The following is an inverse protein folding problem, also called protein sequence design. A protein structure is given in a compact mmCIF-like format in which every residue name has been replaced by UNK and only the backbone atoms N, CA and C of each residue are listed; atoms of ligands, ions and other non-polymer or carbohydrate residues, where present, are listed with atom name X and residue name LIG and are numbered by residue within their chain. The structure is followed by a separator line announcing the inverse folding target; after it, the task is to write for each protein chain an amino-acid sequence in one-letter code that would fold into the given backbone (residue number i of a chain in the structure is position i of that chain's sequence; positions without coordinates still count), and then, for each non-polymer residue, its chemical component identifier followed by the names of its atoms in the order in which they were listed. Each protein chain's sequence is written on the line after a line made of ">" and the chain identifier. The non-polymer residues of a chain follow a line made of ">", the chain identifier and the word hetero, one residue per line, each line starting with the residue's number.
data_IF_021753996074
#
_entry.id   IF_021753996074
#
_cell.length_a   1.000
_cell.length_b   1.000
_cell.length_c   1.000
_cell.angle_alpha   90.00
_cell.angle_beta   90.00
_cell.angle_gamma   90.00
#
_symmetry.space_group_name_H-M   'P 1'
#
loop_
_entity.id
_entity.type
_entity.pdbx_description
1 polymer ?
#
# COMPACT_ATOMS: atom_id res chain seq x y z
N UNK A 1 -5.24 -6.11 -11.92
CA UNK A 1 -5.37 -4.80 -12.28
C UNK A 1 -5.53 -4.44 -13.66
N UNK A 2 -4.75 -4.73 -14.81
CA UNK A 2 -5.10 -4.36 -16.16
C UNK A 2 -6.49 -5.10 -16.57
N UNK A 3 -6.28 -6.34 -16.01
CA UNK A 3 -8.15 -7.07 -17.09
C UNK A 3 -8.82 -6.07 -16.22
N UNK A 4 -9.19 -5.79 -15.05
CA UNK A 4 -10.34 -5.13 -14.38
C UNK A 4 -10.54 -3.80 -15.18
N UNK A 5 -9.38 -2.74 -15.47
CA UNK A 5 -9.44 -1.76 -15.96
C UNK A 5 -9.70 -2.20 -17.46
N UNK A 6 -9.07 -2.89 -18.46
CA UNK A 6 -9.42 -3.34 -19.57
C UNK A 6 -10.92 -3.97 -20.03
N UNK A 7 -11.75 -3.98 -19.68
CA UNK A 7 -12.90 -4.96 -18.98
C UNK A 7 -14.03 -3.62 -18.63
N UNK A 8 -13.31 -2.25 -18.25
CA UNK A 8 -14.10 -1.38 -17.73
C UNK A 8 -14.56 -0.43 -18.60
N UNK A 9 -14.23 -0.63 -19.88
CA UNK A 9 -14.60 0.57 -20.71
C UNK A 9 -14.44 2.20 -20.28
N UNK A 10 -13.42 2.06 -20.04
CA UNK A 10 -12.58 3.52 -19.74
C UNK A 10 -11.78 3.99 -20.92
N UNK A 11 -12.47 4.89 -21.55
CA UNK A 11 -11.70 6.14 -22.27
C UNK A 11 -10.36 6.37 -22.24
N UNK A 12 -10.00 6.47 -20.98
CA UNK A 12 -8.29 6.93 -20.41
C UNK A 12 -7.98 5.47 -20.44
N UNK A 13 -8.37 4.53 -19.77
CA UNK A 13 -7.42 3.27 -20.25
C UNK A 13 -7.00 3.22 -21.48
N UNK A 14 -7.84 2.76 -21.88
CA UNK A 14 -7.93 2.81 -23.87
C UNK A 14 -6.35 4.29 -24.59
N UNK A 15 -6.80 5.06 -23.82
CA UNK A 15 -5.65 6.42 -24.54
C UNK A 15 -4.31 6.42 -23.77
N UNK A 16 -4.47 5.82 -22.36
CA UNK A 16 -3.31 5.77 -21.48
C UNK A 16 -2.48 4.90 -21.06
N UNK A 17 -3.05 3.70 -21.23
CA UNK A 17 -2.51 2.48 -20.75
C UNK A 17 -2.82 1.27 -21.73
N UNK A 18 -3.38 0.86 -22.45
CA UNK A 18 -3.54 0.28 -23.76
C UNK A 18 -2.47 0.42 -24.54
N UNK A 19 -1.69 1.90 -25.32
CA UNK A 19 -0.95 1.80 -25.63
C UNK A 19 0.87 1.48 -25.41
N UNK A 20 0.52 1.17 -24.27
CA UNK A 20 1.89 0.84 -23.07
C UNK A 20 2.00 -1.14 -22.90
N UNK A 21 0.84 -1.70 -23.81
CA UNK A 21 0.28 -3.01 -23.27
C UNK A 21 1.66 -3.64 -23.30
N UNK A 22 2.46 -4.20 -24.76
CA UNK A 22 3.89 -4.52 -25.13
C UNK A 22 5.00 -4.38 -24.12
N UNK A 23 5.03 -2.89 -23.06
CA UNK A 23 6.17 -2.44 -22.48
C UNK A 23 5.66 -2.57 -20.78
N UNK A 24 4.71 -3.08 -20.11
CA UNK A 24 3.96 -3.62 -19.26
C UNK A 24 4.70 -5.30 -18.49
N UNK A 25 5.15 -5.88 -17.60
CA UNK A 25 5.47 -6.47 -17.18
C UNK A 25 4.38 -6.63 -15.44
N UNK A 26 4.32 -8.03 -15.90
CA UNK A 26 3.08 -7.71 -14.78
C UNK A 26 3.98 -8.54 -13.44
N UNK A 27 3.59 -8.14 -12.68
CA UNK A 27 3.95 -8.74 -10.63
C UNK A 27 3.15 -9.68 -10.21
N UNK A 28 4.22 -10.47 -9.92
CA UNK A 28 3.19 -11.93 -8.71
C UNK A 28 3.22 -11.00 -7.30
N UNK A 29 2.83 -11.17 -6.08
CA UNK A 29 2.82 -11.15 -4.43
C UNK A 29 4.55 -12.23 -4.29
N UNK A 30 5.66 -11.34 -3.81
CA UNK A 30 6.63 -11.40 -3.46
C UNK A 30 7.71 -11.75 -4.65
N UNK A 31 7.46 -11.46 -5.30
CA UNK A 31 8.64 -11.14 -6.69
C UNK A 31 9.46 -10.38 -6.50
N UNK A 32 10.72 -10.58 -6.61
CA UNK A 32 11.57 -9.86 -6.90
C UNK A 32 11.79 -8.37 -8.09
N UNK A 33 11.33 -7.26 -8.08
CA UNK A 33 11.31 -6.61 -9.22
C UNK A 33 13.12 -6.32 -9.54
N UNK A 34 13.21 -5.86 -8.50
CA UNK A 34 15.24 -5.21 -8.71
C UNK A 34 15.74 -5.44 -7.50
N UNK A 35 17.16 -6.05 -7.09
CA UNK A 35 17.94 -6.34 -6.30
C UNK A 35 17.36 -5.03 -5.17
N UNK A 36 16.76 -5.69 -4.05
CA UNK A 36 16.41 -4.81 -2.81
C UNK A 36 14.75 -4.53 -2.72
N UNK A 37 14.10 -4.59 -3.47
CA UNK A 37 12.52 -4.18 -3.85
C UNK A 37 11.87 -5.86 -4.28
N UNK A 38 11.08 -6.15 -3.13
CA UNK A 38 9.86 -6.80 -3.64
C UNK A 38 8.44 -6.35 -3.58
N UNK A 39 7.85 -6.82 -4.11
CA UNK A 39 7.09 -6.51 -4.74
C UNK A 39 5.82 -7.52 -3.09
N UNK A 40 4.77 -7.11 -2.65
CA UNK A 40 3.97 -7.55 -1.59
C UNK A 40 2.09 -7.01 -2.30
N UNK A 41 1.53 -8.40 -2.04
CA UNK A 41 0.12 -7.87 -2.34
C UNK A 41 -0.73 -7.20 -1.24
N UNK A 42 -1.23 -6.39 -1.83
CA UNK A 42 -2.09 -5.53 -0.65
C UNK A 42 -3.68 -5.02 -1.69
N UNK A 43 -3.80 -6.71 -1.79
CA UNK A 43 -5.33 -6.24 -2.66
C UNK A 43 -6.63 -5.61 -1.65
N UNK A 44 -7.40 -5.07 -2.71
CA UNK A 44 -8.71 -4.59 -1.90
C UNK A 44 -9.07 -3.27 -2.48
N UNK A 45 -8.37 -2.58 -2.28
CA UNK A 45 -7.93 -0.87 -2.53
C UNK A 45 -8.66 -0.89 -3.86
N UNK A 46 -7.59 -1.66 -5.35
CA UNK A 46 -7.86 -1.89 -6.16
C UNK A 46 -7.99 -3.60 -6.51
N UNK A 47 -8.11 -4.02 -7.31
CA UNK A 47 -8.02 -5.83 -7.84
C UNK A 47 -6.25 -6.39 -7.56
N UNK A 48 -5.62 -5.70 -8.12
CA UNK A 48 -4.09 -6.01 -7.98
C UNK A 48 -3.11 -4.55 -7.37
N UNK A 49 -3.74 -4.05 -6.46
CA UNK A 49 -3.35 -2.99 -5.54
C UNK A 49 -1.87 -3.54 -4.75
N UNK A 50 -1.10 -3.48 -5.24
CA UNK A 50 0.33 -3.76 -4.33
C UNK A 50 0.94 -2.39 -3.48
N UNK A 51 1.71 -2.70 -2.79
CA UNK A 51 2.75 -2.43 -1.96
C UNK A 51 4.54 -2.62 -2.37
N UNK A 52 5.66 -2.42 -1.57
CA UNK A 52 6.90 -2.81 -2.14
C UNK A 52 7.41 -2.78 -0.71
N UNK A 53 8.45 -3.73 -1.01
CA UNK A 53 9.26 -3.61 0.30
C UNK A 53 10.87 -3.83 -0.13
N UNK A 54 10.93 -2.50 0.57
CA UNK A 54 12.87 -1.77 0.15
C UNK A 54 13.63 -2.39 1.00
N UNK A 55 14.15 -3.14 0.70
CA UNK A 55 15.29 -3.47 1.43
C UNK A 55 17.31 -2.86 1.20
N UNK A 56 17.74 -2.61 2.49
CA UNK A 56 19.05 -2.61 1.78
C UNK A 56 19.72 -2.53 3.15
N UNK A 57 20.92 -3.69 3.33
CA UNK A 57 21.63 -3.73 4.91
C UNK A 57 21.00 -3.96 5.77
N UNK A 58 19.95 -4.82 5.50
CA UNK A 58 19.23 -5.69 6.77
C UNK A 58 17.84 -4.60 7.28
N UNK A 59 17.87 -3.42 6.51
CA UNK A 59 16.99 -2.35 6.80
C UNK A 59 15.91 -2.11 5.82
N UNK A 60 14.34 -1.95 6.70
CA UNK A 60 13.06 -2.68 5.62
C UNK A 60 12.52 -1.30 5.56
N UNK A 61 12.07 -0.76 4.97
CA UNK A 61 10.70 0.12 4.09
C UNK A 61 9.61 -0.03 3.76
N UNK A 62 8.44 0.04 3.88
CA UNK A 62 7.34 -0.13 3.12
C UNK A 62 6.70 0.77 2.06
N UNK A 63 6.77 0.65 0.74
CA UNK A 63 5.93 1.69 0.37
C UNK A 63 4.50 1.23 0.01
N UNK A 64 3.65 1.61 0.33
CA UNK A 64 2.09 1.16 0.58
C UNK A 64 0.65 1.90 -0.55
N UNK A 65 1.38 2.49 -1.31
CA UNK A 65 0.80 2.77 -1.88
C UNK A 65 -0.76 3.41 -1.02
N UNK A 66 -1.49 3.58 -1.76
CA UNK A 66 -3.38 3.86 -1.08
C UNK A 66 -3.72 2.74 -0.59
N UNK A 67 -2.88 1.55 0.36
CA UNK A 67 -3.74 0.82 1.52
C UNK A 67 -4.33 1.54 2.50
N UNK A 68 -3.83 2.78 2.50
CA UNK A 68 -4.48 3.15 4.01
C UNK A 68 -4.72 4.91 3.42
N UNK A 69 -6.20 5.51 3.58
CA UNK A 69 -6.49 6.89 2.76
C UNK A 69 -6.19 8.26 3.18
N UNK A 70 -6.65 7.72 4.74
CA UNK A 70 -6.41 8.72 5.72
C UNK A 70 -5.66 8.16 7.12
N UNK A 71 -4.52 9.50 7.65
CA UNK A 71 -3.57 8.96 8.78
C UNK A 71 -4.50 8.82 9.97
N UNK A 72 -5.34 9.23 9.99
CA UNK A 72 -6.48 9.33 11.61
C UNK A 72 -7.05 8.17 10.97
N UNK A 73 -8.27 8.23 10.55
CA UNK A 73 -9.24 7.28 10.28
C UNK A 73 -9.07 5.97 9.82
N UNK A 74 -8.13 5.96 9.12
CA UNK A 74 -7.71 4.45 8.75
C UNK A 74 -6.93 3.40 9.34
N UNK A 75 -5.94 4.36 10.13
CA UNK A 75 -5.53 3.64 11.32
C UNK A 75 -6.39 3.56 12.22
N UNK A 76 -6.72 4.19 12.88
CA UNK A 76 -7.57 3.83 14.02
C UNK A 76 -8.43 3.34 13.91
N UNK A 77 -9.35 3.04 12.78
CA UNK A 77 -10.21 2.26 12.73
C UNK A 77 -10.07 1.44 11.16
N UNK A 78 -9.37 0.08 10.96
CA UNK A 78 -8.69 -0.18 10.04
C UNK A 78 -9.33 -0.96 9.40
N UNK A 79 -10.50 -1.55 9.99
CA UNK A 79 -12.37 -2.20 9.87
C UNK A 79 -12.75 -1.67 9.07
N UNK A 80 -12.82 -0.01 9.11
CA UNK A 80 -13.66 0.62 8.40
C UNK A 80 -13.62 1.24 7.00
N UNK A 81 -14.70 0.20 6.14
CA UNK A 81 -14.93 -0.07 5.01
C UNK A 81 -14.75 1.69 4.31
N UNK A 82 -13.70 2.06 3.21
CA UNK A 82 -13.76 3.03 2.10
C UNK A 82 -14.59 3.02 1.12
N UNK A 83 -15.15 3.98 0.58
CA UNK A 83 -16.09 4.03 -0.49
C UNK A 83 -15.24 3.64 -1.70
N UNK A 84 -14.26 4.27 -1.66
CA UNK A 84 -13.06 4.29 -3.11
C UNK A 84 -12.24 2.59 -3.04
N UNK A 85 -12.78 1.79 -1.78
CA UNK A 85 -11.96 0.50 -2.10
C UNK A 85 -12.98 -0.36 -3.13
N UNK A 86 -12.71 -1.29 -4.09
CA UNK A 86 -13.18 -2.36 -4.98
C UNK A 86 -13.72 -3.55 -4.34
N UNK A 87 -12.90 -4.04 -3.44
CA UNK A 87 -13.36 -5.35 -2.87
C UNK A 87 -13.08 -4.15 -1.10
N UNK A 88 -14.18 -4.04 -0.33
CA UNK A 88 -14.15 -3.33 0.89
C UNK A 88 -13.98 -3.77 2.03
N UNK A 89 -14.43 -5.46 2.15
CA UNK A 89 -13.92 -5.97 3.03
C UNK A 89 -12.43 -6.14 3.06
N UNK A 90 -12.43 -6.92 1.65
CA UNK A 90 -10.61 -7.22 1.08
C UNK A 90 -9.92 -6.26 1.93
N UNK A 91 -10.38 -4.96 1.34
CA UNK A 91 -9.35 -3.89 1.53
C UNK A 91 -8.78 -3.03 3.25
N UNK A 92 -10.05 -3.82 3.95
CA UNK A 92 -10.27 -3.48 5.41
C UNK A 92 -9.16 -4.81 5.87
N UNK A 93 -9.47 -5.55 5.80
CA UNK A 93 -8.70 -6.94 6.13
C UNK A 93 -6.73 -6.69 5.82
N UNK A 94 -6.54 -6.33 4.50
CA UNK A 94 -5.47 -5.64 3.85
C UNK A 94 -4.84 -4.77 4.89
N UNK A 95 -5.52 -3.95 5.18
CA UNK A 95 -4.95 -2.79 5.72
C UNK A 95 -4.85 -2.94 7.42
N UNK A 96 -6.24 -3.65 7.47
CA UNK A 96 -5.83 -4.63 9.44
C UNK A 96 -3.82 -5.09 9.45
N UNK A 97 -4.38 -5.91 8.31
CA UNK A 97 -2.49 -7.16 8.18
C UNK A 97 -1.26 -6.32 8.25
N UNK A 98 -1.24 -5.02 7.08
CA UNK A 98 -0.52 -4.29 6.76
C UNK A 98 -0.21 -3.57 7.90
N UNK A 99 -0.72 -2.97 8.48
CA UNK A 99 -0.75 -1.76 9.59
C UNK A 99 -0.19 -2.84 10.92
N UNK A 100 -0.66 -3.93 11.30
CA UNK A 100 -0.25 -4.63 12.35
C UNK A 100 1.46 -5.47 11.82
N UNK A 101 1.53 -5.88 10.90
CA UNK A 101 3.07 -5.71 10.51
C UNK A 101 3.93 -4.89 10.77
N UNK A 102 3.62 -3.79 10.19
CA UNK A 102 4.22 -2.27 10.45
C UNK A 102 4.69 -1.77 11.74
N UNK A 103 3.40 -2.24 12.67
CA UNK A 103 3.81 -2.33 13.98
C UNK A 103 4.47 -2.88 14.70
N UNK A 104 4.41 -4.46 14.51
CA UNK A 104 5.07 -5.15 15.69
C UNK A 104 6.84 -5.21 14.89
N UNK A 105 7.25 -4.97 13.53
CA UNK A 105 8.43 -5.03 13.37
C UNK A 105 9.08 -3.55 13.05
N UNK A 106 8.15 -2.75 14.09
CA UNK A 106 8.20 -1.11 13.88
C UNK A 106 8.66 -0.59 12.70
N UNK A 107 8.24 -0.79 11.51
CA UNK A 107 8.87 -0.44 10.14
C UNK A 107 8.51 0.42 9.41
N UNK A 108 9.13 1.74 9.18
CA UNK A 108 8.81 2.33 8.52
C UNK A 108 8.13 2.37 7.48
N UNK A 109 7.04 3.08 6.83
CA UNK A 109 6.65 3.16 5.67
C UNK A 109 6.29 4.65 4.63
N UNK A 110 6.10 4.62 3.54
CA UNK A 110 5.53 5.24 3.08
C UNK A 110 3.98 5.23 2.18
N UNK A 111 3.32 6.29 2.98
CA UNK A 111 1.96 5.78 1.95
C UNK A 111 1.54 7.30 1.37
N UNK A 112 0.71 6.80 0.66
CA UNK A 112 0.54 8.09 -0.69
C UNK A 112 -0.29 9.26 0.15
N UNK A 113 -1.56 8.84 1.00
CA UNK A 113 -2.35 9.73 1.66
C UNK A 113 -2.14 10.17 3.10
N UNK A 114 -0.44 10.37 3.47
CA UNK A 114 0.08 10.55 4.44
C UNK A 114 0.88 12.05 4.34
N UNK A 115 0.10 12.32 5.79
CA UNK A 115 0.75 13.84 5.67
C UNK A 115 2.34 14.04 4.94
N UNK A 116 2.67 15.19 4.75
CA UNK A 116 3.78 15.17 3.77
C UNK A 116 5.00 15.03 4.99
N UNK A 117 5.91 14.44 4.38
CA UNK A 117 6.44 13.60 3.16
C UNK A 117 5.81 12.43 2.97
N UNK A 118 4.86 11.75 3.72
CA UNK A 118 4.55 10.33 4.08
C UNK A 118 5.45 9.57 4.45
N UNK A 119 6.05 9.91 5.03
CA UNK A 119 6.94 9.10 5.89
C UNK A 119 7.06 8.73 7.67
N UNK A 120 6.46 7.35 8.13
CA UNK A 120 6.49 7.38 9.05
C UNK A 120 6.25 5.99 9.73
N UNK A 121 5.80 5.89 10.75
CA UNK A 121 5.55 4.64 11.72
C UNK A 121 4.06 4.29 11.67
N UNK A 122 3.57 2.70 12.44
CA UNK A 122 2.94 2.52 13.11
C UNK A 122 2.83 2.26 14.46
N UNK A 123 1.85 2.44 15.61
CA UNK A 123 2.04 2.37 16.50
C UNK A 123 0.96 2.18 17.13
N UNK A 124 0.60 0.47 17.98
CA UNK A 124 -1.33 0.18 18.38
C UNK A 124 -1.77 1.11 18.95
N UNK A 125 -3.20 1.58 19.11
CA UNK A 125 -4.13 2.63 19.79
C UNK A 125 -5.52 1.97 20.26
N UNK A 126 -5.51 0.92 21.17
CA UNK A 126 -6.41 0.13 21.56
C UNK A 126 -6.76 -1.13 20.54
N UNK A 127 -7.72 -0.93 19.57
CA UNK A 127 -7.84 -1.98 19.07
C UNK A 127 -7.78 -1.61 17.02
N UNK A 128 -7.33 -0.74 16.76
CA UNK A 128 -6.39 -0.06 16.02
C UNK A 128 -5.39 0.54 16.24
N UNK A 129 -4.65 1.63 15.48
CA UNK A 129 -3.91 1.86 14.98
C UNK A 129 -3.42 3.62 15.44
N UNK A 130 -2.34 4.06 15.48
CA UNK A 130 -2.03 5.64 15.13
C UNK A 130 -0.93 5.87 14.51
N UNK A 131 -0.61 6.63 13.66
CA UNK A 131 0.29 6.99 12.29
C UNK A 131 1.01 8.06 13.39
N UNK A 132 2.22 7.60 13.52
CA UNK A 132 4.00 8.49 14.06
C UNK A 132 4.61 8.68 12.54
N UNK A 133 4.23 10.37 12.40
CA UNK A 133 5.03 10.88 11.28
C UNK A 133 6.59 10.64 11.88
N UNK A 134 7.70 10.74 11.13
CA UNK A 134 8.75 10.47 11.07
C UNK A 134 9.23 12.16 11.41
N UNK A 135 10.13 12.45 12.18
CA UNK A 135 10.68 13.43 12.72
C UNK A 135 11.74 13.94 11.89
N UNK A 136 12.80 13.60 11.81
CA UNK A 136 14.26 13.71 10.85
C UNK A 136 14.89 12.54 10.64
N UNK A 137 14.86 11.37 11.11
CA UNK A 137 15.58 10.43 10.99
C UNK A 137 14.70 9.09 11.03
N UNK A 138 15.15 8.10 9.98
CA UNK A 138 14.29 6.63 10.56
C UNK A 138 15.26 6.01 11.52
N UNK A 139 14.16 5.47 12.61
CA UNK A 139 14.62 4.62 13.12
C UNK A 139 14.81 3.50 12.64
N UNK A 140 16.00 3.38 11.65
CA UNK A 140 15.83 1.97 10.66
C UNK A 140 17.53 1.17 11.31
#
# INVERSE_FOLDING_TARGET
>A
EYEDWDFSGNDTFEEKVRPLEDEIVMLEDGEDIVTGVTAMAAHGHTPGHMGYMIESEGKNLFLGGDFANHYIWSLAYPDWELRFDRDREGAAQTRRRVLGMLEDEKMPFIGYHMPWPGLGYVETRGDGFRYVPASYQMML
#
